data_IF_541329514309
#
_entry.id   IF_541329514309
#
_cell.length_a   1.000
_cell.length_b   1.000
_cell.length_c   1.000
_cell.angle_alpha   90.00
_cell.angle_beta   90.00
_cell.angle_gamma   90.00
#
_symmetry.space_group_name_H-M   'P 1'
#
loop_
_entity.id
_entity.type
_entity.pdbx_description
1 polymer ?
#
# COMPACT_ATOMS: atom_id res chain seq x y z
N UNK A 1 43.42 -13.29 28.57
CA UNK A 1 42.52 -12.03 29.21
C UNK A 1 41.44 -11.73 27.65
N UNK A 2 40.33 -11.80 27.93
CA UNK A 2 39.11 -11.13 26.89
C UNK A 2 39.60 -9.80 26.84
N UNK A 3 39.91 -9.43 25.61
CA UNK A 3 40.09 -7.82 25.14
C UNK A 3 38.74 -7.04 25.37
N UNK A 4 38.88 -5.84 25.59
CA UNK A 4 37.42 -4.71 25.34
C UNK A 4 37.09 -5.28 23.92
N UNK A 5 37.74 -4.97 22.96
CA UNK A 5 37.75 -5.14 21.77
C UNK A 5 36.99 -6.35 21.60
N UNK A 6 37.05 -7.81 22.04
CA UNK A 6 36.52 -8.79 21.53
C UNK A 6 35.15 -9.09 22.61
N UNK A 7 34.57 -7.98 23.55
CA UNK A 7 33.51 -8.14 23.74
C UNK A 7 32.41 -6.76 23.36
N UNK A 8 33.53 -6.25 22.76
CA UNK A 8 32.20 -5.07 21.66
C UNK A 8 31.95 -5.86 20.73
N UNK A 9 32.96 -6.75 19.71
CA UNK A 9 32.57 -7.18 18.16
C UNK A 9 31.13 -8.01 18.74
N UNK A 10 30.48 -8.54 19.95
CA UNK A 10 29.41 -9.46 20.29
C UNK A 10 28.16 -8.26 19.86
N UNK A 11 28.72 -6.85 19.72
CA UNK A 11 27.20 -6.14 20.38
C UNK A 11 27.21 -5.25 18.62
N UNK A 12 28.55 -5.89 18.19
CA UNK A 12 27.72 -4.99 16.69
C UNK A 12 27.06 -5.48 16.13
N UNK A 13 26.06 -4.56 15.77
CA UNK A 13 24.89 -4.60 14.69
C UNK A 13 25.33 -4.62 13.31
N UNK A 14 24.28 -5.42 12.23
CA UNK A 14 25.15 -5.44 11.08
C UNK A 14 24.02 -5.28 10.05
N UNK A 15 23.11 -4.05 11.10
CA UNK A 15 21.86 -4.21 10.41
C UNK A 15 20.54 -4.59 9.60
N UNK A 16 21.21 -5.98 9.74
CA UNK A 16 20.38 -7.21 9.70
C UNK A 16 19.50 -7.35 10.86
N UNK A 17 20.15 -6.69 11.99
CA UNK A 17 18.93 -6.54 13.21
C UNK A 17 18.09 -5.25 13.65
N UNK A 18 18.10 -4.44 12.57
CA UNK A 18 17.34 -3.62 12.40
C UNK A 18 15.29 -4.16 12.66
N UNK A 19 14.34 -3.22 12.98
CA UNK A 19 13.03 -4.10 13.45
C UNK A 19 12.14 -5.00 12.70
N UNK A 20 12.65 -5.46 11.34
CA UNK A 20 12.11 -5.87 10.36
C UNK A 20 12.59 -7.10 10.11
N UNK A 21 13.13 -8.30 11.34
CA UNK A 21 13.40 -9.61 10.89
C UNK A 21 12.16 -10.29 10.73
N UNK A 22 12.46 -11.16 9.63
CA UNK A 22 11.51 -12.52 9.51
C UNK A 22 10.27 -12.24 9.56
N UNK A 23 9.83 -11.12 9.30
CA UNK A 23 7.92 -11.36 9.30
C UNK A 23 7.90 -10.83 7.53
N UNK A 24 7.64 -11.74 6.73
CA UNK A 24 7.50 -12.17 5.23
C UNK A 24 6.83 -10.81 4.84
N UNK A 25 7.42 -9.71 4.61
CA UNK A 25 7.29 -8.42 4.28
C UNK A 25 7.40 -8.16 3.13
N UNK A 26 6.96 -8.85 2.03
CA UNK A 26 7.31 -8.96 0.58
C UNK A 26 6.67 -7.74 -0.16
N UNK A 27 7.87 -6.58 -0.63
CA UNK A 27 7.23 -5.67 -0.89
C UNK A 27 6.10 -5.39 -2.05
N UNK A 28 5.13 -4.83 -1.68
CA UNK A 28 3.60 -4.96 -2.56
C UNK A 28 3.64 -3.86 -3.97
N UNK A 29 3.70 -2.56 -3.25
CA UNK A 29 3.57 -1.48 -4.09
C UNK A 29 4.50 -0.68 -5.24
N UNK A 30 5.74 -1.31 -4.78
CA UNK A 30 7.06 -1.51 -5.61
C UNK A 30 8.02 -2.45 -6.13
N UNK A 31 6.91 -3.48 -6.16
CA UNK A 31 7.71 -5.08 -6.21
C UNK A 31 7.78 -5.29 -7.55
N UNK A 32 9.22 -5.86 -8.08
CA UNK A 32 9.26 -5.92 -9.22
C UNK A 32 9.41 -4.83 -9.81
N UNK A 33 9.67 -3.60 -9.94
CA UNK A 33 9.51 -2.26 -10.56
C UNK A 33 11.44 -2.34 -10.98
N UNK A 34 11.63 -1.73 -11.78
CA UNK A 34 12.96 -1.16 -12.37
C UNK A 34 13.40 0.62 -12.58
N UNK A 35 12.09 1.17 -12.55
CA UNK A 35 12.01 2.16 -13.36
C UNK A 35 11.89 2.77 -14.62
N UNK A 36 11.83 1.28 -15.11
CA UNK A 36 11.26 2.03 -16.39
C UNK A 36 10.42 0.76 -17.14
N UNK A 37 10.19 0.02 -16.54
CA UNK A 37 8.79 -1.36 -16.32
C UNK A 37 7.17 -0.28 -16.36
N UNK A 38 7.14 0.78 -15.63
CA UNK A 38 6.00 0.84 -15.24
C UNK A 38 4.93 1.44 -16.61
N UNK A 39 4.94 0.94 -17.70
CA UNK A 39 4.18 0.87 -18.78
C UNK A 39 2.95 -0.33 -18.22
N UNK A 40 1.73 -0.16 -19.46
CA UNK A 40 0.65 -0.62 -18.86
C UNK A 40 0.62 -2.58 -19.20
N UNK A 41 1.60 -2.75 -20.04
CA UNK A 41 1.31 -4.13 -20.60
C UNK A 41 2.80 -4.72 -19.27
N UNK A 42 3.96 -4.12 -18.90
CA UNK A 42 4.58 -4.82 -17.61
C UNK A 42 3.68 -4.44 -16.49
N UNK A 43 2.60 -3.02 -15.69
CA UNK A 43 1.80 -3.40 -14.67
C UNK A 43 0.71 -4.58 -14.94
N UNK A 44 0.04 -5.21 -16.21
CA UNK A 44 -0.48 -6.67 -16.35
C UNK A 44 0.44 -8.03 -15.89
N UNK A 45 1.49 -7.64 -16.86
CA UNK A 45 2.15 -8.49 -16.46
C UNK A 45 2.89 -9.16 -15.40
N UNK A 46 3.02 -7.90 -14.43
CA UNK A 46 3.35 -8.67 -12.88
C UNK A 46 1.69 -8.67 -12.14
N UNK A 47 0.60 -8.97 -12.57
CA UNK A 47 -0.51 -9.04 -12.30
C UNK A 47 -1.02 -7.89 -11.83
N UNK A 48 -1.23 -6.63 -12.46
CA UNK A 48 -1.96 -5.53 -12.56
C UNK A 48 -3.14 -6.17 -12.83
N UNK A 49 -4.44 -4.77 -12.23
CA UNK A 49 -5.90 -5.37 -12.11
C UNK A 49 -6.51 -6.66 -11.96
N UNK A 50 -5.78 -7.76 -11.53
CA UNK A 50 -6.10 -8.70 -11.05
C UNK A 50 -7.43 -8.55 -9.91
N UNK A 51 -7.27 -7.22 -8.65
CA UNK A 51 -7.90 -7.45 -7.92
C UNK A 51 -9.03 -6.43 -8.11
N UNK A 52 -9.22 -5.73 -9.42
CA UNK A 52 -9.80 -5.11 -9.76
C UNK A 52 -11.03 -5.86 -11.04
N UNK A 53 -10.44 -6.46 -11.62
CA UNK A 53 -11.10 -7.54 -12.55
C UNK A 53 -12.10 -8.72 -11.33
N UNK A 54 -11.41 -8.99 -10.11
CA UNK A 54 -12.67 -9.72 -9.35
C UNK A 54 -13.27 -8.65 -8.73
N UNK A 55 -13.25 -7.77 -7.99
CA UNK A 55 -14.29 -6.39 -7.71
C UNK A 55 -15.06 -6.24 -8.70
N UNK A 56 -15.12 -5.95 -9.40
CA UNK A 56 -15.41 -5.56 -11.04
C UNK A 56 -16.91 -6.69 -11.69
N UNK A 57 -16.51 -8.19 -11.16
CA UNK A 57 -16.77 -9.15 -11.64
C UNK A 57 -16.49 -9.89 -13.48
N UNK A 58 -15.32 -9.21 -13.83
CA UNK A 58 -14.79 -9.51 -14.99
C UNK A 58 -14.15 -10.69 -14.80
N UNK A 59 -14.90 -11.70 -15.05
CA UNK A 59 -14.22 -12.84 -14.93
C UNK A 59 -15.38 -14.33 -14.56
N UNK A 60 -14.46 -15.18 -13.99
CA UNK A 60 -16.02 -16.02 -13.07
C UNK A 60 -15.72 -15.52 -11.74
N UNK A 61 -17.27 -15.50 -11.70
CA UNK A 61 -17.61 -14.95 -10.12
C UNK A 61 -18.69 -13.82 -9.97
N UNK A 62 -19.16 -13.65 -9.10
CA UNK A 62 -20.56 -12.67 -8.51
C UNK A 62 -19.96 -11.27 -8.73
N UNK A 63 -18.57 -10.66 -8.26
CA UNK A 63 -17.96 -9.66 -8.13
C UNK A 63 -18.54 -9.07 -7.01
N UNK A 64 -17.72 -8.23 -6.22
CA UNK A 64 -18.15 -7.73 -4.51
C UNK A 64 -18.98 -6.24 -5.06
N UNK A 65 -20.08 -6.76 -3.82
CA UNK A 65 -20.78 -5.47 -3.65
C UNK A 65 -20.38 -4.02 -2.77
N UNK A 66 -20.30 -2.62 -3.09
CA UNK A 66 -20.08 -1.87 -1.90
C UNK A 66 -19.68 -2.01 -0.71
N UNK A 67 -21.28 -2.58 -0.54
CA UNK A 67 -20.39 -3.48 1.48
C UNK A 67 -19.39 -4.17 1.46
N UNK A 68 -19.60 -4.87 0.72
CA UNK A 68 -18.64 -5.91 1.12
C UNK A 68 -17.25 -5.28 0.81
N UNK A 69 -16.83 -4.90 -0.35
CA UNK A 69 -15.69 -3.70 -0.40
C UNK A 69 -15.59 -2.88 0.68
N UNK A 70 -16.28 -2.21 1.10
CA UNK A 70 -16.05 -1.52 2.60
C UNK A 70 -15.43 -2.06 3.67
N UNK A 71 -16.30 -3.01 3.95
CA UNK A 71 -16.05 -4.62 4.73
C UNK A 71 -14.70 -5.01 4.62
N UNK A 72 -14.05 -5.15 3.65
CA UNK A 72 -12.67 -5.61 3.50
C UNK A 72 -11.90 -4.65 4.00
N UNK A 73 -11.68 -3.36 3.78
CA UNK A 73 -11.00 -1.96 4.12
C UNK A 73 -10.93 -2.07 5.61
N UNK A 74 -12.48 -2.00 5.84
CA UNK A 74 -12.31 -2.09 7.52
C UNK A 74 -12.03 -2.94 8.21
N UNK A 75 -11.50 -4.51 8.02
CA UNK A 75 -11.28 -5.46 8.70
C UNK A 75 -9.81 -5.51 8.18
N UNK A 76 -9.40 -5.16 7.14
CA UNK A 76 -7.67 -4.61 6.87
C UNK A 76 -7.31 -4.15 7.63
N UNK A 77 -8.05 -3.38 8.89
CA UNK A 77 -7.13 -2.53 9.32
C UNK A 77 -6.45 -0.84 8.56
N UNK A 78 -7.06 -1.09 7.43
CA UNK A 78 -6.11 0.15 6.98
C UNK A 78 -6.81 1.76 7.48
N UNK A 79 -5.09 2.61 7.65
CA UNK A 79 -5.33 3.63 8.29
C UNK A 79 -5.04 4.68 7.30
N UNK A 80 -4.98 6.00 6.76
CA UNK A 80 -5.11 6.71 6.28
C UNK A 80 -3.27 7.18 6.35
N UNK A 81 -3.00 7.38 5.34
CA UNK A 81 -1.15 7.97 5.02
C UNK A 81 -0.65 8.95 4.55
N UNK A 82 -2.06 10.02 4.60
CA UNK A 82 -1.17 11.17 4.39
C UNK A 82 -1.43 11.93 5.63
N UNK A 83 -0.97 11.40 6.81
CA UNK A 83 -0.88 11.89 7.82
C UNK A 83 -1.95 12.20 8.99
N UNK A 84 -2.82 12.03 8.31
CA UNK A 84 -4.54 12.30 9.75
C UNK A 84 -4.29 10.45 10.44
N UNK A 85 -4.45 9.64 9.76
CA UNK A 85 -4.27 8.40 10.84
C UNK A 85 -5.89 8.15 10.65
N UNK A 86 -6.90 8.83 10.20
CA UNK A 86 -7.96 8.20 10.14
C UNK A 86 -8.19 6.51 9.97
N UNK A 87 -9.57 5.89 10.20
CA UNK A 87 -9.47 4.37 9.32
C UNK A 87 -10.47 4.53 8.20
N UNK A 88 -9.51 3.73 7.08
CA UNK A 88 -9.79 4.26 5.63
C UNK A 88 -11.29 3.89 5.38
N UNK A 89 -12.15 2.42 5.93
CA UNK A 89 -12.57 1.80 5.94
C UNK A 89 -14.22 2.34 6.98
N UNK A 90 -13.82 2.96 7.71
CA UNK A 90 -14.81 3.68 8.43
C UNK A 90 -15.01 4.98 7.31
N UNK A 91 -14.12 5.97 6.93
CA UNK A 91 -14.43 7.45 6.27
C UNK A 91 -15.52 6.44 5.40
N UNK A 92 -15.15 5.79 4.59
CA UNK A 92 -15.77 5.25 3.30
C UNK A 92 -17.28 4.88 3.50
N UNK A 93 -17.72 4.11 4.82
CA UNK A 93 -18.75 4.29 5.37
C UNK A 93 -20.02 5.21 5.68
N UNK A 94 -19.28 6.57 5.89
CA UNK A 94 -20.17 8.21 5.80
C UNK A 94 -20.63 7.91 4.55
N UNK A 95 -20.37 7.63 3.21
CA UNK A 95 -20.75 8.00 2.11
C UNK A 95 -21.82 7.73 1.72
N UNK A 96 -23.28 8.44 1.90
CA UNK A 96 -24.65 8.07 1.65
C UNK A 96 -24.31 6.84 0.64
N UNK A 97 -25.30 5.75 0.62
CA UNK A 97 -25.44 4.80 -0.67
C UNK A 97 -26.19 5.15 -1.68
N UNK A 98 -27.30 5.87 -1.33
CA UNK A 98 -28.76 6.12 -1.98
C UNK A 98 -28.38 7.70 -2.59
N UNK A 99 -27.27 8.15 -2.43
CA UNK A 99 -27.14 9.87 -2.74
C UNK A 99 -27.79 10.05 -4.12
N UNK A 100 -28.30 10.67 -4.40
CA UNK A 100 -29.59 11.21 -5.77
C UNK A 100 -28.67 11.94 -6.81
N UNK A 101 -26.81 12.21 -6.81
CA UNK A 101 -26.40 12.68 -7.39
C UNK A 101 -24.99 12.31 -7.78
N UNK A 102 -24.28 13.39 -8.46
CA UNK A 102 -22.90 12.66 -8.79
C UNK A 102 -21.91 12.81 -7.61
N UNK A 103 -21.04 11.43 -7.40
CA UNK A 103 -20.18 11.30 -6.35
C UNK A 103 -18.76 11.80 -7.01
N UNK A 104 -18.06 12.17 -6.39
CA UNK A 104 -16.35 12.58 -6.42
C UNK A 104 -15.36 11.95 -6.14
N UNK A 105 -14.36 11.09 -6.55
CA UNK A 105 -13.40 10.94 -5.75
C UNK A 105 -11.91 11.67 -6.10
N UNK A 106 -11.38 12.22 -5.18
CA UNK A 106 -10.44 12.80 -5.07
C UNK A 106 -8.89 12.46 -4.60
N UNK A 107 -7.96 12.37 -5.75
CA UNK A 107 -6.65 11.56 -4.82
C UNK A 107 -5.97 12.85 -4.62
N UNK A 108 -5.57 12.74 -3.13
CA UNK A 108 -4.45 14.01 -2.93
C UNK A 108 -2.89 13.35 -2.85
N UNK A 109 -2.86 14.15 -3.96
CA UNK A 109 -0.89 13.69 -4.50
C UNK A 109 -0.31 14.73 -3.94
N UNK A 110 -0.45 16.11 -3.08
CA UNK A 110 -0.28 17.56 -2.68
C UNK A 110 1.24 16.16 -1.27
N UNK A 111 2.21 16.03 -1.76
CA UNK A 111 3.64 15.73 -0.79
C UNK A 111 4.03 16.89 -0.97
N UNK A 112 3.52 17.76 -0.01
CA UNK A 112 4.35 19.16 0.30
C UNK A 112 4.77 19.01 1.77
N UNK A 113 4.92 18.26 2.56
CA UNK A 113 5.63 18.41 3.84
C UNK A 113 7.20 18.17 3.81
N UNK A 114 7.97 18.82 4.29
CA UNK A 114 9.02 18.72 4.08
C UNK A 114 9.76 17.10 4.71
N UNK A 115 10.62 16.92 3.92
CA UNK A 115 11.15 15.12 4.19
C UNK A 115 10.21 14.18 3.78
N UNK A 116 8.83 14.36 3.33
CA UNK A 116 8.01 13.13 2.66
C UNK A 116 8.09 13.29 1.14
N UNK A 117 8.45 11.71 0.58
CA UNK A 117 8.50 11.60 -0.30
C UNK A 117 7.89 10.38 -1.33
N UNK A 118 7.52 9.60 -0.64
CA UNK A 118 6.75 8.07 -1.41
C UNK A 118 5.70 8.56 -1.66
N UNK A 119 5.01 9.35 -1.91
CA UNK A 119 3.83 9.44 -2.84
C UNK A 119 4.61 9.62 -4.62
N UNK A 120 5.93 10.50 -4.60
CA UNK A 120 6.36 10.78 -5.66
C UNK A 120 6.56 9.85 -6.44
N UNK A 121 7.37 8.65 -6.20
CA UNK A 121 8.09 7.60 -6.61
C UNK A 121 6.76 6.55 -6.98
N UNK A 122 5.55 6.67 -6.58
CA UNK A 122 4.40 5.99 -6.99
C UNK A 122 3.79 6.19 -8.27
N UNK A 123 4.00 7.59 -8.05
CA UNK A 123 3.52 8.10 -9.42
C UNK A 123 4.07 8.36 -10.43
N UNK A 124 5.42 8.19 -10.26
CA UNK A 124 6.53 8.10 -11.13
C UNK A 124 6.46 6.62 -11.80
N UNK A 125 6.51 5.66 -10.96
CA UNK A 125 7.20 4.98 -11.42
C UNK A 125 5.98 3.31 -11.25
N UNK A 126 4.75 3.34 -10.54
CA UNK A 126 3.79 2.67 -10.36
C UNK A 126 2.84 3.74 -10.72
N UNK A 127 2.25 4.51 -11.15
CA UNK A 127 1.01 5.21 -11.64
C UNK A 127 -0.75 4.06 -11.67
#
# INVERSE_FOLDING_TARGET
>A
MTTAAQILSQFQATGVQTCFHDRHINPQIVAGLDGTNWGIKDYEARGGYEALRKILAQGEGAGLTQDQVIATVKESGLRGRGGAGFPTGLKWSFMPRSFPGQKYLVCNSDEGEPGTCKDRDILQFNP
#
